data_IF_890177622675
#
_entry.id   IF_890177622675
#
_cell.length_a   1.000
_cell.length_b   1.000
_cell.length_c   1.000
_cell.angle_alpha   90.00
_cell.angle_beta   90.00
_cell.angle_gamma   90.00
#
_symmetry.space_group_name_H-M   'P 1'
#
loop_
_entity.id
_entity.type
_entity.pdbx_description
1 polymer ?
#
# COMPACT_ATOMS: atom_id res chain seq x y z
N UNK A 1 -0.58 13.57 1.84
CA UNK A 1 -1.47 12.96 2.40
C UNK A 1 -0.21 11.51 3.04
N UNK A 2 -0.93 11.06 4.29
CA UNK A 2 0.16 9.59 4.81
C UNK A 2 -0.35 8.84 4.31
N UNK A 3 0.18 7.21 4.26
CA UNK A 3 -0.19 5.99 4.37
C UNK A 3 -1.05 5.58 5.62
N UNK A 4 -2.29 5.45 5.50
CA UNK A 4 -3.05 4.50 6.76
C UNK A 4 -2.29 3.42 7.48
N UNK A 5 -2.79 3.42 8.45
CA UNK A 5 -2.13 2.23 9.22
C UNK A 5 -2.70 0.86 8.40
N UNK A 6 -3.74 0.66 7.41
CA UNK A 6 -4.36 -0.52 6.99
C UNK A 6 -3.23 -0.53 6.08
N UNK A 7 -2.40 0.29 4.64
CA UNK A 7 -1.40 0.42 3.81
C UNK A 7 -0.21 0.21 5.24
N UNK A 8 -0.12 0.19 6.11
CA UNK A 8 1.09 -0.47 6.83
C UNK A 8 1.20 -1.45 7.40
N UNK A 9 0.23 -2.20 7.74
CA UNK A 9 0.21 -3.45 8.11
C UNK A 9 -0.19 -4.54 7.24
N UNK A 10 -0.61 -3.91 5.81
CA UNK A 10 -0.87 -5.33 5.05
C UNK A 10 -0.40 -5.12 3.70
N UNK A 11 0.79 -3.80 3.78
CA UNK A 11 1.80 -3.61 2.14
C UNK A 11 2.99 -3.73 3.02
N UNK A 12 3.39 -2.47 3.71
CA UNK A 12 4.80 -2.06 4.21
C UNK A 12 5.20 -3.55 5.42
N UNK A 13 4.25 -3.66 6.56
CA UNK A 13 5.05 -4.54 7.33
C UNK A 13 5.36 -6.05 6.51
N UNK A 14 4.33 -6.21 5.93
CA UNK A 14 4.68 -8.06 5.02
C UNK A 14 6.03 -8.12 4.17
N UNK A 15 6.31 -6.35 3.69
CA UNK A 15 7.30 -6.69 2.89
C UNK A 15 8.52 -7.09 3.98
N UNK A 16 8.50 -6.15 4.69
CA UNK A 16 9.69 -5.93 5.84
C UNK A 16 9.72 -7.46 7.12
N UNK A 17 8.74 -8.17 6.96
CA UNK A 17 8.41 -9.46 7.19
C UNK A 17 9.34 -10.52 6.04
N UNK A 18 8.75 -10.05 4.83
CA UNK A 18 9.31 -10.99 3.49
C UNK A 18 11.18 -10.46 3.93
N UNK A 19 11.94 -9.68 4.38
CA UNK A 19 13.22 -8.95 4.89
C UNK A 19 13.68 -10.22 5.92
N UNK A 20 12.64 -10.54 6.97
CA UNK A 20 13.12 -11.19 8.20
C UNK A 20 12.55 -10.26 9.42
N UNK A 21 12.33 -9.40 9.51
CA UNK A 21 11.80 -8.17 10.38
C UNK A 21 10.69 -8.99 11.39
N UNK A 22 10.81 -9.25 12.24
CA UNK A 22 9.80 -9.54 13.22
C UNK A 22 9.21 -8.81 14.07
N UNK A 23 7.84 -8.34 13.89
CA UNK A 23 7.16 -7.63 14.41
C UNK A 23 5.39 -7.77 14.50
N UNK A 24 5.50 -7.40 15.52
CA UNK A 24 3.68 -7.35 16.28
C UNK A 24 2.98 -6.17 15.83
N UNK A 25 1.98 -5.81 14.89
CA UNK A 25 1.04 -4.29 15.24
C UNK A 25 -0.33 -5.32 15.81
N UNK A 26 -0.54 -3.94 17.28
CA UNK A 26 -1.46 -4.47 17.58
C UNK A 26 -3.02 -2.72 17.58
N UNK A 27 -3.75 -3.06 17.14
CA UNK A 27 -4.57 -1.81 16.50
C UNK A 27 -5.72 -1.77 17.66
N UNK A 28 -5.81 -0.64 18.44
CA UNK A 28 -6.51 -0.45 19.65
C UNK A 28 -7.51 0.63 18.92
N UNK A 29 -7.44 1.62 18.17
CA UNK A 29 -8.77 2.08 18.14
C UNK A 29 -8.64 2.66 16.63
N UNK A 30 -8.74 2.93 15.73
CA UNK A 30 -8.71 3.71 14.63
C UNK A 30 -9.70 5.12 14.95
N UNK A 31 -8.89 6.03 14.42
CA UNK A 31 -9.22 7.44 14.21
C UNK A 31 -8.92 8.06 12.63
N UNK A 32 -10.11 8.73 12.73
CA UNK A 32 -10.29 9.48 11.28
C UNK A 32 -10.55 10.95 11.27
N UNK A 33 -9.45 11.82 10.00
CA UNK A 33 -9.39 13.11 10.69
C UNK A 33 -10.89 13.36 10.02
N UNK A 34 -11.44 14.86 10.80
CA UNK A 34 -10.20 15.78 11.26
C UNK A 34 -10.41 14.98 13.23
N UNK A 35 -11.39 14.00 13.23
CA UNK A 35 -11.69 13.92 15.18
C UNK A 35 -10.65 13.28 15.78
N UNK A 36 -9.85 12.32 14.88
CA UNK A 36 -8.41 11.59 15.25
C UNK A 36 -8.90 10.58 16.23
N UNK A 37 -7.81 10.45 17.09
CA UNK A 37 -8.23 9.69 18.61
C UNK A 37 -8.00 8.26 18.39
N UNK A 38 -6.80 7.92 17.24
CA UNK A 38 -6.56 6.47 16.77
C UNK A 38 -5.34 5.84 18.17
N UNK A 39 -5.40 5.27 17.94
CA UNK A 39 -4.45 4.23 19.26
C UNK A 39 -3.72 3.06 18.75
N UNK A 40 -2.31 2.93 18.12
CA UNK A 40 -1.77 0.97 17.82
C UNK A 40 -0.64 1.21 18.40
N UNK A 41 -0.23 0.01 18.42
CA UNK A 41 1.83 -0.01 19.11
C UNK A 41 1.65 -0.77 18.03
N UNK A 42 3.02 -0.90 18.31
CA UNK A 42 4.32 -1.74 17.45
C UNK A 42 5.25 -2.38 18.32
N UNK A 43 5.36 -3.50 18.34
CA UNK A 43 6.68 -4.71 19.10
C UNK A 43 7.01 -5.15 17.47
N UNK A 44 8.82 -4.54 18.10
CA UNK A 44 9.82 -5.13 17.05
C UNK A 44 10.96 -5.95 17.45
N UNK A 45 10.67 -6.94 17.14
CA UNK A 45 11.91 -7.52 17.90
C UNK A 45 13.46 -7.12 16.83
N UNK A 46 14.71 -7.24 18.16
CA UNK A 46 16.03 -6.76 17.38
C UNK A 46 16.23 -8.16 16.42
N UNK A 47 16.51 -7.24 15.45
CA UNK A 47 17.24 -7.74 14.18
C UNK A 47 18.74 -7.42 14.01
N UNK A 48 19.73 -8.89 13.51
CA UNK A 48 21.25 -7.89 12.98
C UNK A 48 21.89 -7.52 11.72
N UNK A 49 20.36 -8.09 10.37
CA UNK A 49 20.46 -7.88 9.25
C UNK A 49 19.03 -8.15 8.66
N UNK A 50 19.02 -7.24 7.46
CA UNK A 50 18.04 -7.38 6.94
C UNK A 50 18.24 -8.42 5.82
N UNK A 51 17.33 -9.41 5.16
CA UNK A 51 17.51 -9.97 4.01
C UNK A 51 17.06 -8.86 2.70
N UNK A 52 17.71 -8.81 1.73
CA UNK A 52 17.67 -8.39 0.72
C UNK A 52 16.57 -8.37 -0.08
N UNK A 53 15.79 -7.28 -0.68
CA UNK A 53 14.20 -7.32 -0.78
C UNK A 53 14.53 -7.71 -2.53
N UNK A 54 13.17 -8.40 -3.16
CA UNK A 54 13.47 -8.92 -4.38
C UNK A 54 11.87 -8.62 -4.86
N UNK A 55 11.43 -7.31 -5.62
CA UNK A 55 9.68 -7.04 -5.99
C UNK A 55 10.11 -7.36 -7.69
N UNK A 56 9.83 -8.23 -8.14
CA UNK A 56 9.76 -8.33 -9.67
C UNK A 56 8.70 -8.81 -10.34
N UNK A 57 7.58 -9.73 -9.38
CA UNK A 57 6.11 -10.08 -10.12
C UNK A 57 5.56 -8.47 -10.22
N UNK A 58 5.42 -8.53 -11.21
CA UNK A 58 4.28 -7.60 -11.58
C UNK A 58 2.85 -7.45 -10.76
N UNK A 59 2.61 -6.05 -10.46
CA UNK A 59 1.12 -6.29 -10.11
C UNK A 59 -0.07 -6.81 -11.19
N UNK A 60 0.37 -6.78 -12.36
CA UNK A 60 -1.04 -7.56 -13.19
C UNK A 60 -0.80 -8.99 -13.31
N UNK A 61 0.27 -9.40 -13.56
CA UNK A 61 0.60 -10.78 -13.24
C UNK A 61 0.19 -11.43 -11.97
N UNK A 62 -0.18 -10.78 -10.50
CA UNK A 62 -0.79 -10.99 -9.24
C UNK A 62 -2.10 -11.09 -9.49
N UNK A 63 -2.84 -9.91 -9.94
CA UNK A 63 -4.23 -9.69 -10.42
C UNK A 63 -4.98 -11.21 -11.26
N UNK A 64 -4.20 -11.48 -12.19
CA UNK A 64 -4.59 -12.71 -12.70
C UNK A 64 -5.06 -13.86 -12.15
N UNK A 65 -4.87 -14.06 -10.60
CA UNK A 65 -5.96 -14.78 -9.90
C UNK A 65 -6.62 -13.74 -8.96
N UNK A 66 -7.61 -13.63 -8.60
CA UNK A 66 -8.66 -12.88 -8.10
C UNK A 66 -8.25 -13.05 -6.65
N UNK A 67 -8.04 -14.70 -6.08
CA UNK A 67 -7.33 -14.47 -4.83
C UNK A 67 -6.31 -13.70 -4.22
N UNK A 68 -5.67 -13.19 -4.68
CA UNK A 68 -4.50 -12.33 -4.91
C UNK A 68 -5.04 -10.24 -4.71
N UNK A 69 -6.45 -10.51 -5.05
CA UNK A 69 -7.38 -9.46 -5.05
C UNK A 69 -8.49 -9.15 -3.81
N UNK A 70 -8.02 -7.84 -3.18
CA UNK A 70 -9.07 -7.19 -1.51
C UNK A 70 -9.84 -6.56 -2.01
N UNK A 71 -11.00 -5.83 -2.00
CA UNK A 71 -11.77 -4.96 -1.71
C UNK A 71 -12.35 -4.81 -0.04
N UNK A 72 -11.74 -3.89 0.71
CA UNK A 72 -12.14 -3.49 1.84
C UNK A 72 -12.99 -1.71 2.02
N UNK A 73 -14.13 -1.96 2.68
CA UNK A 73 -14.21 -0.59 2.84
C UNK A 73 -14.60 -0.50 4.16
N UNK A 74 -13.82 0.15 5.02
CA UNK A 74 -13.82 0.63 6.84
C UNK A 74 -14.65 1.94 7.07
N UNK A 75 -15.92 1.36 7.44
CA UNK A 75 -16.63 2.56 8.08
C UNK A 75 -17.34 2.57 9.45
N UNK A 76 -16.91 3.63 10.20
CA UNK A 76 -17.67 4.18 11.22
C UNK A 76 -18.29 5.59 11.25
N UNK A 77 -19.91 4.99 11.95
CA UNK A 77 -20.85 6.44 12.28
C UNK A 77 -21.15 6.44 10.70
N UNK A 78 -20.73 5.62 9.88
CA UNK A 78 -21.50 5.91 8.20
C UNK A 78 -22.24 4.49 7.86
N UNK A 79 -23.42 4.94 7.04
CA UNK A 79 -23.93 3.65 6.55
C UNK A 79 -23.51 2.46 6.09
N UNK A 80 -23.91 1.53 5.76
CA UNK A 80 -23.03 0.26 5.80
C UNK A 80 -23.41 -0.09 4.03
N UNK A 81 -24.96 1.00 3.53
CA UNK A 81 -24.92 1.16 2.16
C UNK A 81 -24.07 1.94 1.48
N UNK A 82 -23.13 3.15 2.35
CA UNK A 82 -21.80 3.81 1.30
C UNK A 82 -20.87 2.55 1.02
N UNK A 83 -20.22 1.41 1.89
CA UNK A 83 -19.47 0.52 1.75
C UNK A 83 -19.78 -0.36 0.76
N UNK A 84 -21.22 -1.03 1.00
CA UNK A 84 -21.96 -1.56 -0.40
C UNK A 84 -21.98 -1.00 -1.78
N UNK A 85 -21.89 0.07 -2.02
CA UNK A 85 -21.77 0.53 -2.99
C UNK A 85 -20.41 1.59 -4.00
N UNK A 86 -19.55 1.24 -2.98
CA UNK A 86 -18.18 1.14 -3.01
C UNK A 86 -17.68 0.17 -3.37
N UNK A 87 -17.90 -0.95 -2.50
CA UNK A 87 -17.66 -2.62 -3.33
C UNK A 87 -18.17 -2.58 -4.49
N UNK A 88 -19.45 -2.72 -4.85
CA UNK A 88 -20.15 -2.47 -6.00
C UNK A 88 -19.54 -2.30 -6.96
N UNK A 89 -19.13 -1.01 -6.78
CA UNK A 89 -18.63 -0.20 -7.93
C UNK A 89 -17.14 -0.46 -8.45
N UNK A 90 -16.15 -0.89 -7.35
CA UNK A 90 -14.81 -1.06 -7.87
C UNK A 90 -15.11 -2.77 -8.38
N UNK A 91 -16.05 -3.83 -7.70
CA UNK A 91 -16.17 -4.95 -8.33
C UNK A 91 -16.72 -4.84 -9.95
N UNK A 92 -17.37 -4.11 -10.02
CA UNK A 92 -17.82 -4.25 -11.23
C UNK A 92 -17.15 -3.37 -12.73
N UNK A 93 -15.74 -2.23 -12.07
CA UNK A 93 -14.91 -1.43 -13.01
C UNK A 93 -13.91 -2.54 -13.07
N UNK A 94 -13.47 -3.24 -12.19
CA UNK A 94 -12.47 -4.27 -12.25
C UNK A 94 -12.80 -5.95 -12.52
N UNK A 95 -14.23 -6.04 -12.89
CA UNK A 95 -13.91 -7.37 -13.14
C UNK A 95 -13.74 -8.45 -12.02
N UNK A 96 -13.57 -8.25 -10.60
CA UNK A 96 -13.39 -8.48 -9.76
C UNK A 96 -14.87 -9.13 -8.79
N UNK A 97 -15.11 -10.82 -10.00
CA UNK A 97 -16.09 -11.28 -9.22
C UNK A 97 -16.08 -11.98 -7.89
N UNK A 98 -14.30 -12.63 -8.08
CA UNK A 98 -14.04 -13.88 -6.82
C UNK A 98 -12.83 -12.65 -6.16
N UNK A 99 -12.87 -11.39 -5.82
CA UNK A 99 -11.66 -11.13 -4.84
C UNK A 99 -12.33 -11.16 -3.31
N UNK A 100 -11.48 -11.23 -2.27
CA UNK A 100 -11.70 -10.80 -1.04
C UNK A 100 -12.74 -9.72 -1.15
N UNK A 101 -13.24 -9.90 -0.42
CA UNK A 101 -14.66 -8.08 -0.29
C UNK A 101 -14.87 -8.29 1.70
N UNK A 102 -14.37 -7.20 1.82
CA UNK A 102 -14.82 -6.82 3.59
C UNK A 102 -15.53 -5.40 3.96
N UNK A 103 -16.83 -5.50 4.57
CA UNK A 103 -17.09 -4.31 5.32
C UNK A 103 -16.26 -3.97 6.95
N UNK A 104 -15.57 -3.63 7.20
CA UNK A 104 -14.88 -3.13 8.91
C UNK A 104 -15.67 -1.99 9.18
N UNK A 105 -16.42 -2.17 10.37
CA UNK A 105 -16.83 -1.31 11.04
C UNK A 105 -16.13 -0.85 12.32
N UNK A 106 -15.45 -0.32 11.80
CA UNK A 106 -14.55 0.54 13.01
C UNK A 106 -15.29 1.40 14.15
N UNK A 107 -14.60 0.96 15.49
CA UNK A 107 -15.03 1.89 16.14
C UNK A 107 -13.76 3.08 16.44
N UNK A 108 -14.43 4.19 16.36
CA UNK A 108 -13.65 5.14 15.74
C UNK A 108 -14.55 6.33 16.79
N UNK A 109 -13.46 7.78 16.83
CA UNK A 109 -14.31 9.04 17.43
C UNK A 109 -14.93 9.55 15.86
N UNK A 110 -16.18 10.15 16.52
CA UNK A 110 -17.00 10.80 14.94
C UNK A 110 -17.18 9.34 13.57
N UNK A 111 -17.12 9.81 12.70
CA UNK A 111 -17.82 9.71 11.51
C UNK A 111 -16.28 9.58 10.30
N UNK A 112 -15.95 7.68 9.95
CA UNK A 112 -15.08 8.31 9.17
C UNK A 112 -15.43 7.39 8.06
N UNK A 113 -14.63 7.32 6.76
CA UNK A 113 -15.06 6.27 5.59
C UNK A 113 -13.76 5.91 5.30
N UNK A 114 -12.98 4.70 4.80
CA UNK A 114 -11.67 4.37 3.97
C UNK A 114 -11.81 3.51 3.25
N UNK A 115 -11.95 3.80 2.03
CA UNK A 115 -11.81 2.98 0.85
C UNK A 115 -10.44 2.39 0.26
N UNK A 116 -10.42 0.93 0.30
CA UNK A 116 -8.89 0.26 -0.02
C UNK A 116 -9.34 -0.88 -1.08
N UNK A 117 -8.48 -0.62 -2.24
CA UNK A 117 -8.33 -1.80 -2.84
C UNK A 117 -6.76 -2.95 -2.76
N UNK A 118 -7.06 -3.80 -3.08
CA UNK A 118 -5.24 -4.71 -3.23
C UNK A 118 -5.19 -5.52 -3.80
N UNK A 119 -3.62 -6.08 -4.15
CA UNK A 119 -3.13 -7.08 -5.25
C UNK A 119 -2.47 -7.20 -4.61
N UNK A 120 -2.23 -8.51 -4.53
CA UNK A 120 -0.96 -9.35 -3.70
C UNK A 120 -1.22 -10.23 -2.93
N UNK A 121 -0.23 -11.00 -2.13
CA UNK A 121 -0.38 -11.88 -1.56
C UNK A 121 0.94 -11.85 -0.77
N UNK A 122 1.17 -12.53 0.82
CA UNK A 122 2.40 -12.65 1.46
C UNK A 122 3.11 -11.45 1.64
N UNK A 123 4.47 -11.38 1.26
CA UNK A 123 5.23 -10.09 1.17
C UNK A 123 4.93 -9.20 0.08
N UNK A 124 4.07 -9.30 -0.57
CA UNK A 124 4.32 -8.15 -2.14
C UNK A 124 2.54 -7.69 -1.86
N UNK A 125 2.39 -6.55 -1.33
CA UNK A 125 0.98 -6.30 -1.69
C UNK A 125 0.67 -5.13 -2.18
N UNK A 126 0.46 -4.97 -3.11
CA UNK A 126 0.23 -3.05 -3.71
C UNK A 126 -1.15 -2.49 -2.65
N UNK A 127 -1.22 -2.07 -2.34
CA UNK A 127 -2.44 -1.30 -1.92
C UNK A 127 -2.87 0.65 -2.45
N UNK A 128 -3.58 0.30 -2.72
CA UNK A 128 -4.51 1.86 -2.86
C UNK A 128 -5.80 1.89 -2.31
N UNK A 129 -5.63 3.33 -1.53
CA UNK A 129 -6.68 3.44 -0.57
C UNK A 129 -7.31 5.46 -1.29
N UNK A 130 -8.59 5.23 -1.04
CA UNK A 130 -9.26 6.88 -0.44
C UNK A 130 -10.22 7.14 0.94
N UNK A 131 -9.93 7.91 0.72
CA UNK A 131 -10.95 8.63 2.02
C UNK A 131 -12.10 9.00 1.52
N UNK A 132 -13.35 8.70 2.17
CA UNK A 132 -14.71 9.71 2.00
C UNK A 132 -14.47 10.72 2.64
N UNK A 133 -15.09 11.58 1.71
CA UNK A 133 -14.86 13.49 2.32
C UNK A 133 -16.56 13.87 2.05
N UNK A 134 -17.39 14.65 3.21
CA UNK A 134 -18.22 14.84 2.80
C UNK A 134 -19.18 15.72 1.54
N UNK A 135 -19.71 15.19 0.89
CA UNK A 135 -20.16 15.80 -0.09
C UNK A 135 -19.30 14.54 -1.92
N UNK A 136 -18.95 13.77 -1.39
CA UNK A 136 -18.09 12.83 -2.26
C UNK A 136 -19.24 11.62 -2.07
N UNK A 137 -19.56 11.36 -3.08
CA UNK A 137 -20.16 9.65 -3.46
C UNK A 137 -19.36 8.66 -3.16
N UNK A 138 -19.97 7.56 -2.64
CA UNK A 138 -19.48 6.37 -2.52
C UNK A 138 -18.72 5.91 -3.67
N UNK A 139 -19.36 6.21 -4.99
CA UNK A 139 -18.89 5.70 -6.23
C UNK A 139 -17.82 6.50 -6.93
N UNK A 140 -17.27 7.64 -6.58
CA UNK A 140 -16.55 8.90 -6.56
C UNK A 140 -15.44 8.42 -5.77
N UNK A 141 -15.44 7.74 -4.19
CA UNK A 141 -14.33 7.02 -3.85
C UNK A 141 -14.09 5.88 -4.39
N UNK A 142 -14.39 4.98 -4.42
CA UNK A 142 -14.20 3.93 -5.09
C UNK A 142 -13.45 3.94 -6.94
N UNK A 143 -14.19 4.98 -7.75
CA UNK A 143 -13.65 5.19 -9.20
C UNK A 143 -12.59 5.95 -9.05
N UNK A 144 -12.07 6.57 -7.96
CA UNK A 144 -10.52 6.89 -6.99
C UNK A 144 -9.84 6.12 -7.50
N UNK A 145 -10.14 4.61 -6.35
CA UNK A 145 -8.57 4.31 -5.75
C UNK A 145 -8.79 2.91 -7.01
N UNK A 146 -10.32 2.94 -8.08
CA UNK A 146 -10.10 1.87 -9.13
C UNK A 146 -8.93 2.64 -10.53
N UNK A 147 -9.15 3.78 -10.16
CA UNK A 147 -8.44 4.59 -11.44
C UNK A 147 -7.19 4.39 -11.31
N UNK A 148 -6.28 4.43 -9.86
CA UNK A 148 -5.09 4.63 -9.34
C UNK A 148 -4.35 2.87 -9.59
N UNK A 149 -5.44 2.20 -9.15
CA UNK A 149 -5.30 0.49 -9.43
C UNK A 149 -4.92 0.48 -10.89
N UNK A 150 -5.68 0.83 -11.82
CA UNK A 150 -5.74 0.59 -12.98
C UNK A 150 -4.35 0.99 -13.99
N UNK A 151 -3.69 2.14 -13.01
CA UNK A 151 -2.29 2.82 -13.61
C UNK A 151 -1.61 2.01 -13.03
N UNK A 152 -1.41 1.63 -12.07
CA UNK A 152 -0.33 0.44 -11.39
C UNK A 152 -0.25 -0.43 -12.37
N UNK A 153 -1.64 -1.70 -12.26
CA UNK A 153 -1.53 -2.85 -12.96
C UNK A 153 -1.04 -2.21 -14.49
N UNK A 154 -1.20 -1.39 -15.44
CA UNK A 154 -1.10 -0.93 -16.35
C UNK A 154 0.69 -0.66 -16.50
N UNK A 155 1.04 -0.19 -15.49
CA UNK A 155 2.55 -0.11 -15.59
C UNK A 155 3.84 -1.78 -15.66
N UNK A 156 3.17 -2.56 -15.27
CA UNK A 156 4.21 -3.16 -15.22
C UNK A 156 4.82 -2.90 -13.63
N UNK A 157 4.29 -2.46 -12.85
CA UNK A 157 5.17 -2.18 -11.62
C UNK A 157 4.83 -3.55 -10.92
N UNK A 158 5.86 -3.85 -9.63
CA UNK A 158 5.81 -4.61 -8.96
C UNK A 158 5.03 -4.00 -7.11
N UNK A 159 5.74 -2.89 -7.28
CA UNK A 159 5.04 -2.04 -6.12
C UNK A 159 4.76 -0.73 -6.47
N UNK A 160 3.81 -0.28 -5.65
CA UNK A 160 3.07 0.64 -5.68
C UNK A 160 4.18 2.00 -4.86
N UNK A 161 3.85 3.75 -5.84
CA UNK A 161 4.71 4.72 -5.47
C UNK A 161 5.27 4.97 -3.78
N UNK A 162 3.98 3.93 -2.48
CA UNK A 162 3.85 4.80 -1.61
C UNK A 162 4.81 3.41 -0.75
N UNK A 163 4.93 2.42 -1.17
CA UNK A 163 5.47 0.99 -1.12
C UNK A 163 7.30 1.40 -1.39
N UNK A 164 7.39 1.97 -3.04
CA UNK A 164 8.31 2.14 -3.71
C UNK A 164 9.55 3.39 -2.39
N UNK A 165 9.40 4.37 -2.04
CA UNK A 165 9.86 4.96 -0.99
C UNK A 165 9.93 4.40 0.32
N UNK A 166 9.01 3.69 1.04
CA UNK A 166 9.21 3.09 2.26
C UNK A 166 10.42 2.13 2.18
N UNK A 167 10.56 1.50 1.21
CA UNK A 167 11.50 0.07 0.86
C UNK A 167 13.14 0.90 0.86
N UNK A 168 13.23 2.01 0.33
CA UNK A 168 14.73 2.44 -0.04
C UNK A 168 15.71 2.62 1.57
N UNK A 169 15.33 3.02 2.84
CA UNK A 169 15.90 2.66 3.61
C UNK A 169 16.27 1.23 4.11
N UNK A 170 14.80 0.29 4.54
CA UNK A 170 15.15 -1.29 4.43
C UNK A 170 15.97 -1.85 3.24
N UNK A 171 16.44 -1.69 2.14
CA UNK A 171 16.71 -2.39 1.05
C UNK A 171 18.17 -1.74 1.76
N UNK A 172 19.01 -0.60 1.62
CA UNK A 172 19.82 0.03 1.83
C UNK A 172 20.57 -0.57 3.39
N UNK A 173 19.68 -1.11 4.45
CA UNK A 173 19.75 -1.59 5.71
C UNK A 173 20.26 -2.90 5.77
N UNK A 174 19.73 -3.64 4.32
CA UNK A 174 19.61 -5.05 4.00
C UNK A 174 20.96 -5.67 2.77
N UNK A 175 21.96 -4.11 2.92
CA UNK A 175 23.00 -4.08 1.87
C UNK A 175 22.76 -4.34 0.37
N UNK A 176 21.75 -4.35 -0.36
CA UNK A 176 21.26 -5.20 -1.47
C UNK A 176 19.97 -5.31 -1.27
N UNK A 177 19.19 -5.18 -3.25
CA UNK A 177 17.87 -5.87 -3.21
C UNK A 177 17.67 -4.56 -4.79
N UNK A 178 15.91 -5.04 -4.87
CA UNK A 178 15.69 -4.49 -5.99
C UNK A 178 14.06 -4.57 -6.28
N UNK A 179 13.23 -3.59 -7.06
CA UNK A 179 12.00 -3.66 -7.53
C UNK A 179 11.50 -2.61 -8.43
N UNK A 180 10.78 -2.48 -9.12
CA UNK A 180 10.02 -2.22 -9.89
C UNK A 180 8.95 -1.12 -9.74
N UNK A 181 8.66 0.18 -9.80
CA UNK A 181 7.84 1.18 -9.19
C UNK A 181 7.13 2.30 -10.73
N UNK A 182 5.95 2.79 -10.67
CA UNK A 182 5.17 3.30 -11.37
C UNK A 182 5.92 4.76 -11.90
N UNK A 183 6.75 4.84 -11.23
CA UNK A 183 7.46 6.61 -11.33
C UNK A 183 8.09 6.90 -9.71
N UNK A 184 9.39 7.66 -9.85
CA UNK A 184 10.06 8.24 -8.77
C UNK A 184 9.11 9.44 -8.70
N UNK A 185 8.44 9.11 -7.10
CA UNK A 185 8.09 10.36 -6.80
C UNK A 185 9.02 11.28 -5.75
N UNK A 186 8.59 12.79 -5.67
CA UNK A 186 9.99 13.47 -4.93
C UNK A 186 9.79 12.61 -3.63
N UNK A 187 8.77 12.16 -3.00
CA UNK A 187 9.39 11.35 -2.01
C UNK A 187 10.74 10.34 -2.29
N UNK A 188 10.68 9.83 -3.05
CA UNK A 188 11.42 8.71 -3.60
C UNK A 188 12.58 8.88 -4.27
N UNK A 189 12.75 9.91 -4.86
CA UNK A 189 14.34 10.36 -4.71
C UNK A 189 14.74 11.38 -3.83
N UNK A 190 14.07 12.41 -2.84
CA UNK A 190 14.69 12.88 -1.67
C UNK A 190 14.82 11.88 -0.94
N UNK A 191 14.67 10.90 -0.45
CA UNK A 191 15.19 9.49 0.76
C UNK A 191 16.31 8.77 -0.60
N UNK A 192 16.04 8.80 -2.02
CA UNK A 192 17.56 8.32 -1.99
C UNK A 192 19.00 9.31 -1.92
N UNK A 193 18.49 10.68 -2.12
CA UNK A 193 19.18 11.61 -1.63
C UNK A 193 19.80 11.95 0.01
N UNK A 194 18.87 11.14 0.52
CA UNK A 194 19.20 11.35 2.02
C UNK A 194 20.30 10.36 2.30
N UNK A 195 19.48 8.95 1.96
CA UNK A 195 20.24 7.88 2.58
C UNK A 195 21.79 7.98 1.93
N UNK A 196 22.07 8.60 0.54
CA UNK A 196 23.36 8.66 0.27
C UNK A 196 24.02 9.66 0.90
N UNK A 197 23.42 10.48 1.34
CA UNK A 197 24.23 11.69 2.13
C UNK A 197 24.31 10.72 3.76
N UNK A 198 23.55 10.20 4.30
CA UNK A 198 24.12 9.56 5.63
C UNK A 198 25.16 8.61 5.77
N UNK A 199 24.81 7.31 4.68
CA UNK A 199 25.24 5.91 4.96
C UNK A 199 26.53 5.93 3.48
N UNK A 200 26.44 6.99 2.72
CA UNK A 200 27.29 6.72 1.63
C UNK A 200 27.09 5.52 0.38
N UNK A 201 25.55 5.08 0.71
CA UNK A 201 24.66 4.06 -0.03
C UNK A 201 24.51 4.79 -1.48
N UNK A 202 24.79 4.02 -2.55
CA UNK A 202 23.76 4.83 -3.57
C UNK A 202 23.14 3.99 -4.54
N UNK A 203 21.76 3.88 -3.96
CA UNK A 203 20.86 3.31 -5.07
C UNK A 203 20.81 3.67 -6.03
N UNK A 204 21.07 2.79 -7.30
CA UNK A 204 20.74 3.23 -8.62
C UNK A 204 19.12 2.90 -9.30
N UNK A 205 18.68 3.79 -10.30
CA UNK A 205 17.38 4.25 -11.07
C UNK A 205 17.43 3.86 -12.49
N UNK A 206 16.79 2.99 -12.87
CA UNK A 206 16.49 2.73 -14.28
C UNK A 206 15.45 3.10 -14.75
N UNK A 207 15.51 4.12 -15.55
CA UNK A 207 13.93 3.91 -16.48
C UNK A 207 13.78 2.66 -17.80
N UNK A 208 12.72 1.64 -17.39
CA UNK A 208 12.64 0.44 -18.12
C UNK A 208 11.74 0.62 -19.34
N UNK A 209 10.43 1.70 -18.90
CA UNK A 209 9.61 2.77 -20.14
C UNK A 209 9.00 3.57 -19.84
N UNK A 210 8.51 3.85 -21.02
CA UNK A 210 7.02 5.30 -20.26
C UNK A 210 7.08 5.13 -18.67
N UNK A 211 6.30 4.05 -18.27
CA UNK A 211 5.69 4.32 -16.91
C UNK A 211 5.90 3.08 -15.86
N UNK A 212 7.45 2.92 -16.02
CA UNK A 212 8.19 1.77 -15.44
C UNK A 212 9.57 2.51 -14.98
N UNK A 213 9.83 2.06 -13.93
CA UNK A 213 11.14 2.36 -13.11
C UNK A 213 11.82 1.47 -12.13
N UNK A 214 12.86 1.04 -12.64
CA UNK A 214 13.66 -0.34 -11.59
C UNK A 214 14.48 0.58 -10.64
N UNK A 215 14.33 0.60 -9.05
CA UNK A 215 15.34 1.00 -8.16
C UNK A 215 15.85 -0.44 -7.48
N UNK A 216 17.48 -0.03 -7.75
CA UNK A 216 18.06 -1.36 -6.99
C UNK A 216 19.28 -0.91 -6.60
N UNK A 217 19.73 -1.95 -5.67
CA UNK A 217 21.00 -2.13 -4.87
C UNK A 217 21.83 -2.99 -4.86
N UNK A 218 23.28 -3.18 -5.77
CA UNK A 218 24.38 -3.98 -6.01
C UNK A 218 24.49 -4.88 -4.61
#
# INVERSE_FOLDING_TARGET
>A
MSPSLTFFTHSFMPALQGMGLNCEVTTHKLGFFPAGGGSWQIDIAPITSLKPCQFEQSGEELELQQNNCNVLSIVAGVKDSVAGREIKKAQSQLNWTNAGTEIDRANAFGSGNSFHLSVGQAKQVAMFEQIGELGLSAERVAGRAVKSLKHYLKSGAAVEEHLADQLLLPMALAGGGSFTTTALSSHTTTNIDVIAQLSGITIKTQQLNEHLWKVYLD
#
